data_IF_258364909822
#
_entry.id   IF_258364909822
#
_cell.length_a   1.000
_cell.length_b   1.000
_cell.length_c   1.000
_cell.angle_alpha   90.00
_cell.angle_beta   90.00
_cell.angle_gamma   90.00
#
_symmetry.space_group_name_H-M   'P 1'
#
loop_
_entity.id
_entity.type
_entity.pdbx_description
1 polymer ?
#
# COMPACT_ATOMS: atom_id res chain seq x y z
N UNK A 1 -10.42 -17.43 -26.64
CA UNK A 1 -10.31 -18.70 -27.29
C UNK A 1 -9.42 -19.74 -26.40
N UNK A 2 -9.39 -20.86 -25.93
CA UNK A 2 -9.13 -22.12 -25.69
C UNK A 2 -9.29 -21.82 -24.36
N UNK A 3 -9.75 -22.99 -23.54
CA UNK A 3 -10.26 -23.96 -23.60
C UNK A 3 -10.10 -24.61 -22.52
N UNK A 4 -11.27 -24.66 -21.69
CA UNK A 4 -11.52 -25.91 -20.44
C UNK A 4 -11.34 -27.14 -20.39
N UNK A 5 -10.48 -28.03 -19.91
CA UNK A 5 -10.54 -29.52 -19.78
C UNK A 5 -10.93 -30.33 -18.60
N UNK A 6 -12.25 -30.50 -18.36
CA UNK A 6 -12.85 -31.20 -17.38
C UNK A 6 -12.58 -32.88 -17.59
N UNK A 7 -11.79 -33.34 -16.46
CA UNK A 7 -11.47 -34.79 -16.79
C UNK A 7 -12.61 -35.55 -15.77
N UNK A 8 -13.42 -36.37 -16.11
CA UNK A 8 -14.29 -36.96 -15.81
C UNK A 8 -14.04 -38.41 -15.59
N UNK A 9 -14.00 -39.33 -14.38
CA UNK A 9 -13.18 -40.41 -13.96
C UNK A 9 -14.92 -40.97 -14.19
N UNK A 10 -15.26 -41.85 -15.09
CA UNK A 10 -16.58 -43.01 -14.63
C UNK A 10 -15.84 -44.45 -14.04
N UNK A 11 -16.84 -44.45 -13.11
CA UNK A 11 -16.58 -45.99 -12.35
C UNK A 11 -17.72 -47.08 -13.11
N UNK A 12 -17.26 -47.69 -13.74
CA UNK A 12 -18.09 -48.72 -14.58
C UNK A 12 -18.04 -50.13 -13.45
N UNK A 13 -18.99 -50.24 -12.76
CA UNK A 13 -20.01 -51.85 -13.12
C UNK A 13 -19.37 -52.76 -13.52
N UNK A 14 -18.88 -53.74 -13.36
CA UNK A 14 -19.28 -54.82 -14.00
C UNK A 14 -20.99 -55.90 -14.03
N UNK A 15 -21.09 -56.74 -15.36
CA UNK A 15 -22.51 -56.96 -15.29
C UNK A 15 -22.82 -59.17 -15.07
N UNK A 16 -23.65 -58.93 -14.33
CA UNK A 16 -24.01 -60.47 -14.26
C UNK A 16 -24.72 -61.38 -15.47
N UNK A 17 -23.65 -62.30 -16.31
CA UNK A 17 -24.08 -63.68 -16.79
C UNK A 17 -23.54 -64.59 -16.07
N UNK A 18 -24.60 -65.82 -16.50
CA UNK A 18 -25.41 -66.20 -17.43
C UNK A 18 -25.75 -68.12 -16.70
N UNK A 19 -27.06 -68.30 -16.40
CA UNK A 19 -27.68 -69.22 -16.95
C UNK A 19 -27.08 -70.50 -17.90
N UNK A 20 -27.80 -71.63 -17.52
CA UNK A 20 -27.66 -73.14 -18.18
C UNK A 20 -27.04 -73.69 -17.80
N UNK A 21 -27.39 -75.28 -17.96
CA UNK A 21 -28.67 -75.84 -18.54
C UNK A 21 -29.06 -77.22 -17.52
N UNK A 22 -30.15 -77.69 -17.64
CA UNK A 22 -30.41 -79.17 -17.74
C UNK A 22 -29.81 -80.18 -17.76
N UNK A 23 -31.02 -81.21 -17.08
CA UNK A 23 -31.75 -81.68 -17.43
C UNK A 23 -31.84 -83.29 -17.34
N UNK A 24 -32.78 -84.25 -16.86
CA UNK A 24 -32.57 -85.19 -17.27
C UNK A 24 -32.76 -86.84 -16.82
N UNK A 25 -33.07 -87.46 -15.46
CA UNK A 25 -33.71 -88.60 -15.45
C UNK A 25 -34.34 -89.01 -15.19
N UNK A 26 -35.61 -89.22 -14.36
CA UNK A 26 -36.36 -90.62 -14.76
C UNK A 26 -35.80 -91.69 -14.44
N UNK A 27 -36.92 -92.35 -13.18
CA UNK A 27 -37.32 -93.67 -13.11
C UNK A 27 -36.92 -94.69 -11.80
N UNK A 28 -37.37 -94.46 -11.12
CA UNK A 28 -38.28 -95.87 -10.74
C UNK A 28 -38.97 -95.93 -9.24
N UNK A 29 -39.92 -95.75 -9.00
CA UNK A 29 -40.65 -96.06 -7.85
C UNK A 29 -40.72 -98.14 -7.37
N UNK A 30 -40.85 -98.31 -6.47
CA UNK A 30 -41.48 -97.74 -5.47
C UNK A 30 -40.76 -98.79 -3.87
N UNK A 31 -41.70 -98.82 -3.06
CA UNK A 31 -41.58 -99.86 -1.85
C UNK A 31 -40.82 -99.25 -0.68
N UNK A 32 -40.46 -98.71 0.37
CA UNK A 32 -40.72 -99.22 2.15
C UNK A 32 -41.72 -98.00 2.47
N UNK A 33 -42.69 -97.96 2.70
CA UNK A 33 -43.14 -97.42 3.58
C UNK A 33 -43.15 -97.70 5.01
N UNK A 34 -43.31 -96.95 5.80
CA UNK A 34 -43.24 -97.56 7.07
C UNK A 34 -42.33 -97.35 7.85
N UNK A 35 -42.32 -96.83 9.58
CA UNK A 35 -41.37 -96.48 10.26
C UNK A 35 -40.40 -95.22 10.31
N UNK A 36 -40.88 -93.97 10.71
CA UNK A 36 -39.89 -93.08 12.08
C UNK A 36 -41.15 -92.01 11.70
N UNK A 37 -42.26 -92.06 12.62
CA UNK A 37 -42.90 -91.55 13.02
C UNK A 37 -42.20 -91.28 14.61
N UNK A 38 -41.18 -91.16 14.55
CA UNK A 38 -40.66 -90.12 16.17
C UNK A 38 -39.62 -88.92 16.33
N UNK A 39 -39.62 -88.17 16.28
CA UNK A 39 -38.62 -87.00 16.87
C UNK A 39 -38.66 -86.10 15.66
N UNK A 40 -39.70 -85.57 15.88
CA UNK A 40 -39.62 -83.63 15.58
C UNK A 40 -39.98 -82.82 16.95
N UNK A 41 -38.61 -83.18 17.49
CA UNK A 41 -38.60 -81.88 18.75
C UNK A 41 -38.24 -80.74 17.86
N UNK A 42 -38.65 -79.70 17.95
CA UNK A 42 -38.09 -78.43 17.84
C UNK A 42 -37.15 -78.06 18.19
N UNK A 43 -36.29 -77.59 17.10
CA UNK A 43 -34.93 -77.00 17.58
C UNK A 43 -35.32 -75.72 18.80
N UNK A 44 -34.64 -76.10 20.11
CA UNK A 44 -35.22 -75.42 21.03
C UNK A 44 -33.93 -73.97 20.86
N UNK A 45 -34.71 -72.94 20.14
CA UNK A 45 -34.19 -71.63 19.38
C UNK A 45 -32.86 -71.60 20.70
N UNK A 46 -31.53 -71.59 20.29
CA UNK A 46 -30.65 -70.68 21.15
C UNK A 46 -30.62 -69.44 21.17
N UNK A 47 -31.18 -69.10 22.38
CA UNK A 47 -31.10 -67.28 22.76
C UNK A 47 -29.92 -67.01 22.66
N UNK A 48 -29.33 -66.31 21.29
CA UNK A 48 -28.26 -65.68 21.48
C UNK A 48 -27.86 -64.90 22.75
N UNK A 49 -27.22 -64.96 23.70
CA UNK A 49 -26.73 -64.30 24.27
C UNK A 49 -26.90 -62.65 23.95
N UNK A 50 -27.64 -61.84 24.49
CA UNK A 50 -27.74 -60.42 24.12
C UNK A 50 -26.54 -59.58 23.93
N UNK A 51 -25.68 -59.27 23.15
CA UNK A 51 -24.32 -58.42 23.42
C UNK A 51 -24.10 -57.32 24.64
N UNK A 52 -23.17 -57.75 25.47
CA UNK A 52 -23.33 -56.94 26.31
C UNK A 52 -22.85 -55.99 26.37
N UNK A 53 -23.45 -54.50 26.05
CA UNK A 53 -23.28 -53.16 25.99
C UNK A 53 -22.64 -52.58 27.17
N UNK A 54 -21.54 -51.92 27.14
CA UNK A 54 -21.18 -51.18 27.72
C UNK A 54 -21.55 -49.47 27.82
N UNK A 55 -22.15 -49.01 29.11
CA UNK A 55 -22.62 -48.13 29.34
C UNK A 55 -21.51 -46.84 29.79
N UNK A 56 -21.29 -45.95 28.95
CA UNK A 56 -20.51 -45.13 30.10
C UNK A 56 -21.19 -44.12 30.49
N UNK A 57 -20.82 -43.36 31.52
CA UNK A 57 -21.54 -42.11 31.54
C UNK A 57 -20.94 -40.81 31.32
N UNK A 58 -21.75 -40.36 30.57
CA UNK A 58 -21.38 -38.84 30.02
C UNK A 58 -20.57 -37.94 30.81
N UNK A 59 -19.11 -37.66 30.21
CA UNK A 59 -18.28 -37.01 31.32
C UNK A 59 -18.52 -35.24 30.41
N UNK A 60 -18.94 -34.76 31.40
CA UNK A 60 -19.64 -33.63 31.47
C UNK A 60 -18.01 -32.61 31.48
N UNK A 61 -17.14 -32.04 30.35
CA UNK A 61 -16.44 -31.38 29.67
C UNK A 61 -16.65 -30.38 29.47
N UNK A 62 -15.88 -29.26 30.30
CA UNK A 62 -16.41 -27.67 29.59
C UNK A 62 -15.40 -27.46 28.48
N UNK A 63 -16.29 -27.61 27.27
CA UNK A 63 -15.54 -27.54 25.78
C UNK A 63 -15.56 -25.94 25.37
N UNK A 64 -14.21 -25.31 25.32
CA UNK A 64 -14.36 -23.98 24.71
C UNK A 64 -14.37 -24.33 23.17
N UNK A 65 -15.31 -23.29 23.02
CA UNK A 65 -15.26 -23.66 21.24
C UNK A 65 -14.52 -22.09 20.43
N UNK A 66 -13.70 -22.88 20.00
CA UNK A 66 -13.17 -21.78 19.18
C UNK A 66 -13.32 -21.32 17.93
N UNK A 67 -13.66 -19.82 17.54
CA UNK A 67 -13.75 -19.79 15.81
C UNK A 67 -12.86 -18.79 15.22
N UNK A 68 -12.13 -19.60 14.55
CA UNK A 68 -10.86 -19.17 13.18
C UNK A 68 -11.66 -18.13 12.44
N UNK A 69 -11.72 -17.14 12.03
CA UNK A 69 -11.93 -15.95 10.95
C UNK A 69 -10.85 -15.55 9.89
N UNK A 70 -10.51 -15.47 9.10
CA UNK A 70 -9.53 -14.98 8.16
C UNK A 70 -9.92 -13.59 8.41
N UNK A 71 -8.52 -13.01 8.49
CA UNK A 71 -7.75 -11.60 8.30
C UNK A 71 -6.62 -11.26 7.53
N UNK A 72 -6.75 -9.70 7.56
CA UNK A 72 -5.52 -9.30 6.95
C UNK A 72 -5.26 -8.00 7.64
N UNK A 73 -4.13 -7.16 7.68
CA UNK A 73 -3.84 -6.29 8.24
C UNK A 73 -3.57 -5.23 7.11
N UNK A 74 -3.92 -3.77 7.83
CA UNK A 74 -3.70 -2.56 6.54
C UNK A 74 -3.35 -1.46 7.64
N UNK A 75 -2.50 -0.99 7.18
CA UNK A 75 -2.00 0.08 7.63
C UNK A 75 -3.01 1.39 7.40
N UNK A 76 -2.66 2.20 8.75
CA UNK A 76 -3.74 3.41 9.23
C UNK A 76 -3.23 4.72 7.91
N UNK A 77 -1.69 4.74 7.52
CA UNK A 77 -1.40 5.67 6.22
C UNK A 77 -0.60 5.14 5.68
N UNK A 78 -1.24 5.36 4.03
CA UNK A 78 0.06 4.82 3.01
C UNK A 78 0.34 6.06 2.33
N UNK A 79 1.78 6.18 2.32
CA UNK A 79 2.07 7.26 1.54
C UNK A 79 3.02 7.37 0.47
N UNK A 80 2.91 7.58 -0.95
CA UNK A 80 3.59 7.58 -2.19
C UNK A 80 4.46 8.68 -2.01
N UNK A 81 5.94 8.19 -1.80
CA UNK A 81 6.64 9.76 -2.19
C UNK A 81 7.46 9.78 -3.41
N UNK A 82 7.11 10.94 -3.83
CA UNK A 82 6.75 11.44 -4.84
C UNK A 82 7.70 12.93 -4.98
N UNK A 83 8.60 13.11 -6.01
CA UNK A 83 9.80 14.50 -6.36
C UNK A 83 8.87 15.63 -6.13
N UNK A 84 8.96 16.79 -5.72
CA UNK A 84 8.74 18.02 -5.76
C UNK A 84 9.26 18.94 -7.18
N UNK A 85 10.57 18.50 -7.49
CA UNK A 85 11.02 19.11 -8.11
C UNK A 85 11.90 17.53 -9.41
N UNK A 86 12.01 18.33 -10.33
CA UNK A 86 12.63 17.23 -11.14
C UNK A 86 14.34 17.41 -11.12
N UNK A 87 14.80 15.65 -11.50
CA UNK A 87 16.36 16.09 -11.73
C UNK A 87 16.42 14.68 -11.59
N UNK A 88 18.75 14.30 -11.30
CA UNK A 88 19.11 12.70 -11.62
C UNK A 88 19.00 12.87 -10.05
N UNK A 89 18.57 11.68 -9.66
CA UNK A 89 18.91 10.88 -8.33
C UNK A 89 19.96 10.85 -7.95
N UNK A 90 20.70 11.27 -7.08
CA UNK A 90 22.17 11.85 -6.56
C UNK A 90 22.63 10.34 -5.68
N UNK A 91 21.81 10.34 -4.63
CA UNK A 91 21.72 8.93 -3.30
C UNK A 91 20.94 8.84 -3.26
N UNK A 92 20.82 7.56 -2.73
CA UNK A 92 19.23 7.00 -1.79
C UNK A 92 20.01 6.79 -0.41
N UNK A 93 19.46 7.22 0.76
CA UNK A 93 19.82 6.49 2.15
C UNK A 93 19.04 6.10 2.75
N UNK A 94 18.19 4.87 2.35
CA UNK A 94 17.65 3.80 3.09
C UNK A 94 17.85 2.63 2.26
N UNK A 95 17.38 1.87 3.29
CA UNK A 95 17.11 0.02 2.76
C UNK A 95 15.83 -0.31 2.56
N UNK A 96 15.41 -1.35 1.47
CA UNK A 96 14.88 -1.64 1.03
C UNK A 96 13.90 -2.50 2.20
N UNK A 97 12.60 -1.93 3.11
CA UNK A 97 12.00 -2.85 4.16
C UNK A 97 12.34 -2.54 5.54
N UNK A 98 13.24 -1.62 5.16
CA UNK A 98 13.59 -0.79 6.59
C UNK A 98 12.50 0.38 7.28
N UNK A 99 12.57 0.40 8.58
CA UNK A 99 12.08 1.41 9.41
C UNK A 99 12.60 2.66 9.66
N UNK A 100 12.07 3.62 9.17
CA UNK A 100 12.01 4.78 8.86
C UNK A 100 11.21 6.49 9.82
N UNK A 101 11.96 7.08 10.24
CA UNK A 101 11.68 8.27 11.49
C UNK A 101 10.81 9.52 10.27
N UNK A 102 9.95 10.14 10.66
CA UNK A 102 9.51 11.17 9.99
C UNK A 102 10.66 11.79 10.06
N UNK A 103 11.18 12.39 9.29
CA UNK A 103 12.21 13.48 8.83
C UNK A 103 13.15 13.02 8.11
N UNK A 104 13.35 11.90 8.34
CA UNK A 104 14.54 10.69 8.27
C UNK A 104 15.24 11.12 6.12
N UNK A 105 16.31 11.03 5.84
CA UNK A 105 16.65 11.51 4.30
C UNK A 105 16.06 9.94 3.85
N UNK A 106 15.43 10.34 2.58
CA UNK A 106 15.53 9.45 1.94
C UNK A 106 16.30 8.96 0.20
N UNK A 107 16.01 10.20 -0.34
CA UNK A 107 16.84 10.38 -1.62
C UNK A 107 17.17 11.79 -1.79
N UNK A 108 18.13 12.20 -2.50
CA UNK A 108 18.79 12.88 -3.01
C UNK A 108 18.49 13.44 -4.47
N UNK A 109 18.07 14.19 -5.12
CA UNK A 109 17.82 14.92 -6.55
C UNK A 109 19.09 15.68 -6.68
N UNK A 110 20.22 15.62 -7.40
CA UNK A 110 21.10 16.40 -8.08
C UNK A 110 20.76 18.20 -7.72
N UNK A 111 21.82 18.52 -6.44
CA UNK A 111 21.27 19.80 -6.15
C UNK A 111 21.85 20.81 -6.78
N UNK A 112 22.69 20.76 -7.51
CA UNK A 112 23.74 22.03 -8.33
C UNK A 112 22.77 22.75 -8.81
N UNK A 113 21.96 22.26 -9.58
CA UNK A 113 21.13 23.23 -10.64
C UNK A 113 20.51 24.32 -9.35
N UNK A 114 19.79 23.87 -8.52
CA UNK A 114 19.15 24.63 -8.06
C UNK A 114 19.85 25.55 -6.42
N UNK A 115 21.02 24.93 -6.22
CA UNK A 115 21.94 25.91 -6.06
C UNK A 115 22.43 26.82 -6.55
N UNK A 116 22.81 26.49 -7.98
CA UNK A 116 23.09 27.81 -8.81
C UNK A 116 21.87 28.86 -9.22
N UNK A 117 20.50 28.43 -9.14
CA UNK A 117 19.41 29.25 -9.57
C UNK A 117 19.38 30.21 -8.08
N UNK A 118 19.55 29.49 -6.55
CA UNK A 118 19.20 30.13 -5.47
C UNK A 118 20.32 31.03 -5.37
N UNK A 119 21.35 31.03 -5.64
CA UNK A 119 22.95 32.04 -5.60
C UNK A 119 22.55 32.75 -6.51
N UNK A 120 21.62 32.78 -7.67
CA UNK A 120 21.62 33.90 -9.13
C UNK A 120 20.28 34.79 -7.90
N UNK A 121 18.95 33.93 -7.65
CA UNK A 121 18.14 35.04 -6.98
C UNK A 121 19.05 35.81 -5.79
N UNK A 122 19.36 35.38 -5.27
CA UNK A 122 20.12 35.60 -4.14
C UNK A 122 21.02 37.17 -4.38
N UNK A 123 22.20 36.81 -5.39
CA UNK A 123 22.18 37.98 -6.09
C UNK A 123 21.69 39.26 -6.73
N UNK A 124 20.14 38.78 -7.50
CA UNK A 124 19.57 39.49 -7.43
C UNK A 124 18.83 40.23 -6.33
N UNK A 125 18.32 40.07 -4.78
CA UNK A 125 18.46 40.49 -4.32
C UNK A 125 18.82 41.80 -3.59
N UNK A 126 20.25 41.45 -3.37
CA UNK A 126 21.54 42.13 -3.43
C UNK A 126 21.51 43.22 -3.91
N UNK A 127 21.25 43.07 -5.23
CA UNK A 127 20.99 44.27 -6.28
C UNK A 127 20.14 44.96 -5.72
N UNK A 128 18.68 45.00 -5.77
CA UNK A 128 17.54 45.50 -5.63
C UNK A 128 17.55 45.98 -3.98
N UNK A 129 18.64 45.31 -2.84
CA UNK A 129 18.95 45.82 -1.39
C UNK A 129 19.89 47.23 -1.93
N UNK A 130 20.44 46.99 -3.09
CA UNK A 130 21.76 48.26 -4.04
C UNK A 130 20.73 49.70 -3.87
N UNK A 131 20.22 49.11 -5.05
CA UNK A 131 18.81 49.87 -5.48
C UNK A 131 17.98 51.23 -4.51
N UNK A 132 17.31 49.96 -3.67
CA UNK A 132 16.62 50.49 -2.72
C UNK A 132 17.43 51.65 -1.36
N UNK A 133 18.86 51.17 -1.58
CA UNK A 133 19.68 52.10 -0.87
C UNK A 133 20.16 53.02 -1.20
N UNK A 134 20.20 53.13 -2.26
CA UNK A 134 20.51 54.09 -3.47
C UNK A 134 19.34 55.59 -3.26
N UNK A 135 18.20 54.78 -3.78
CA UNK A 135 16.84 55.71 -3.88
C UNK A 135 16.75 56.08 -2.44
N UNK A 136 16.94 55.71 -1.46
CA UNK A 136 16.75 56.21 -0.10
C UNK A 136 17.72 57.30 0.20
N UNK A 137 18.76 56.98 -0.37
CA UNK A 137 19.88 58.17 0.05
C UNK A 137 19.63 59.42 -0.75
N UNK A 138 18.81 59.35 -2.27
CA UNK A 138 18.60 59.88 -3.12
C UNK A 138 17.36 60.67 -2.51
N UNK A 139 16.62 60.31 -2.14
CA UNK A 139 15.20 60.97 -1.28
C UNK A 139 15.54 61.74 -0.35
N UNK A 140 16.55 61.13 0.73
CA UNK A 140 17.38 62.14 1.94
C UNK A 140 17.93 63.02 1.54
N UNK A 141 18.81 63.03 0.57
CA UNK A 141 19.60 64.63 -0.52
C UNK A 141 18.19 65.10 -0.42
N UNK A 142 16.86 64.78 -1.11
CA UNK A 142 15.91 65.73 -1.77
C UNK A 142 15.16 66.36 -0.55
N UNK A 143 14.93 65.95 0.58
CA UNK A 143 14.18 66.15 1.57
C UNK A 143 14.90 67.37 2.27
N UNK A 144 16.14 67.20 2.42
CA UNK A 144 16.97 68.17 2.58
C UNK A 144 17.32 69.44 1.52
N UNK A 145 17.23 69.32 0.56
CA UNK A 145 17.16 69.97 -0.50
C UNK A 145 15.78 71.35 -0.56
N UNK A 146 14.63 70.63 -0.35
CA UNK A 146 13.26 70.33 0.04
C UNK A 146 12.88 71.82 0.74
N UNK A 147 13.79 71.87 2.14
CA UNK A 147 13.72 73.06 2.98
C UNK A 147 13.97 74.16 2.80
N UNK A 148 15.34 74.01 2.15
CA UNK A 148 15.53 75.32 1.43
C UNK A 148 14.85 75.95 -0.18
N UNK A 149 13.80 75.34 -0.12
CA UNK A 149 13.17 75.43 -1.75
C UNK A 149 14.16 75.57 -3.01
N UNK A 150 15.19 74.49 -3.18
CA UNK A 150 16.15 74.15 -3.79
C UNK A 150 15.87 73.07 -4.81
N UNK A 151 15.24 72.35 -4.90
CA UNK A 151 14.16 71.53 -5.29
C UNK A 151 12.83 71.48 -5.74
N UNK A 152 11.88 71.24 -7.00
CA UNK A 152 10.81 71.51 -7.13
C UNK A 152 9.78 70.10 -6.52
N UNK A 153 8.37 69.90 -6.08
CA UNK A 153 7.54 69.29 -5.47
C UNK A 153 7.94 68.25 -6.35
N UNK A 154 7.73 68.36 -7.80
CA UNK A 154 7.56 66.96 -9.29
C UNK A 154 8.73 66.26 -8.74
N UNK A 155 9.95 66.99 -8.54
CA UNK A 155 11.34 66.24 -8.27
C UNK A 155 11.35 65.48 -6.80
N UNK A 156 10.73 65.93 -6.32
CA UNK A 156 10.32 65.35 -4.60
C UNK A 156 9.69 64.20 -4.89
N UNK A 157 8.40 64.08 -5.36
CA UNK A 157 7.67 63.28 -5.70
C UNK A 157 7.99 62.37 -6.31
N UNK A 158 8.70 62.24 -7.75
CA UNK A 158 9.54 61.57 -8.55
C UNK A 158 10.62 60.32 -7.88
N UNK A 159 11.62 61.07 -6.41
CA UNK A 159 12.34 60.55 -5.94
C UNK A 159 11.82 59.27 -4.92
N UNK A 160 10.46 60.35 -4.30
CA UNK A 160 9.88 59.28 -3.26
C UNK A 160 9.13 57.93 -3.92
N UNK A 161 8.86 58.41 -5.07
CA UNK A 161 8.00 56.87 -6.05
C UNK A 161 9.18 56.35 -6.24
N UNK A 162 10.52 56.63 -6.93
CA UNK A 162 11.75 55.60 -6.92
C UNK A 162 11.48 55.10 -5.55
N UNK A 163 12.03 55.50 -4.20
CA UNK A 163 11.93 54.73 -3.69
C UNK A 163 10.89 53.48 -3.46
N UNK A 164 9.60 54.17 -3.47
CA UNK A 164 8.51 52.85 -3.25
C UNK A 164 8.36 51.95 -4.45
N UNK A 165 8.95 51.98 -5.58
CA UNK A 165 9.64 51.17 -6.80
C UNK A 165 10.98 50.48 -6.50
N UNK A 166 11.74 50.67 -5.76
CA UNK A 166 12.84 49.98 -5.22
C UNK A 166 12.50 49.34 -3.95
N UNK A 167 11.21 49.53 -3.05
CA UNK A 167 11.34 48.63 -1.80
C UNK A 167 9.95 47.61 -2.57
N UNK A 168 9.43 47.69 -3.45
CA UNK A 168 8.47 46.73 -4.64
C UNK A 168 9.16 45.61 -5.08
N UNK A 169 10.30 46.25 -5.83
CA UNK A 169 11.45 45.39 -6.50
C UNK A 169 12.35 44.48 -5.16
N UNK A 170 12.66 44.84 -4.28
CA UNK A 170 13.23 44.28 -3.33
C UNK A 170 12.06 42.84 -2.76
N UNK A 171 11.01 43.13 -2.65
CA UNK A 171 9.69 42.69 -2.43
C UNK A 171 9.81 41.09 -3.29
N UNK A 172 9.93 41.73 -4.41
CA UNK A 172 9.99 40.49 -5.66
C UNK A 172 10.98 40.20 -5.60
N UNK A 173 12.37 40.41 -5.24
CA UNK A 173 13.52 39.54 -5.26
C UNK A 173 13.79 38.82 -3.97
N UNK A 174 13.10 39.04 -3.02
CA UNK A 174 13.05 38.24 -1.87
C UNK A 174 11.77 37.27 -2.06
N UNK A 175 10.79 37.21 -2.90
CA UNK A 175 10.52 36.07 -2.95
C UNK A 175 10.55 35.02 -3.88
N UNK A 176 11.81 35.71 -5.07
CA UNK A 176 12.20 34.94 -5.73
C UNK A 176 13.33 34.19 -5.12
N UNK A 177 14.20 34.37 -3.97
CA UNK A 177 14.96 33.92 -3.13
C UNK A 177 14.03 32.88 -2.60
N UNK A 178 13.34 33.08 -2.41
CA UNK A 178 12.25 31.80 -1.25
C UNK A 178 12.09 30.63 -2.06
N UNK A 179 11.86 30.89 -3.43
CA UNK A 179 10.91 30.11 -4.38
C UNK A 179 12.21 29.15 -5.12
N UNK A 180 13.54 29.70 -5.12
CA UNK A 180 14.62 29.02 -5.14
C UNK A 180 15.00 28.33 -4.01
N UNK A 181 15.23 29.05 -2.94
CA UNK A 181 15.19 28.35 -1.83
C UNK A 181 14.68 27.27 -1.69
N UNK A 182 13.33 27.04 -1.71
CA UNK A 182 12.17 25.86 -1.23
C UNK A 182 13.17 25.37 -2.95
N UNK A 183 13.06 25.41 -3.55
CA UNK A 183 13.21 24.35 -5.08
C UNK A 183 14.32 23.21 -4.61
N UNK A 184 15.78 23.93 -3.67
CA UNK A 184 16.80 23.63 -3.52
C UNK A 184 16.23 22.29 -2.13
N UNK A 185 15.71 22.89 -0.70
CA UNK A 185 14.75 22.09 -0.21
C UNK A 185 14.09 20.65 -0.52
N UNK A 186 13.61 20.81 -1.70
CA UNK A 186 12.88 19.65 -2.27
C UNK A 186 13.49 18.73 -3.07
N UNK A 187 14.97 19.49 -3.50
CA UNK A 187 15.93 18.43 -3.95
C UNK A 187 16.27 16.99 -2.53
N UNK A 188 15.82 17.43 -1.43
CA UNK A 188 16.25 16.67 -0.37
C UNK A 188 14.71 15.88 -0.03
N UNK A 189 14.56 14.57 -0.13
CA UNK A 189 13.38 14.78 0.28
C UNK A 189 13.31 13.60 1.14
N UNK A 190 12.54 14.00 2.60
CA UNK A 190 12.53 13.34 3.44
C UNK A 190 11.18 12.19 3.66
N UNK A 191 11.02 11.59 5.00
CA UNK A 191 9.34 10.77 5.54
C UNK A 191 8.93 11.62 5.74
N UNK A 192 7.93 11.92 5.34
CA UNK A 192 6.43 12.69 5.68
C UNK A 192 5.70 11.53 7.26
N UNK A 193 6.13 10.82 7.70
CA UNK A 193 5.29 10.04 7.83
C UNK A 193 6.54 8.62 9.16
N UNK A 194 6.22 8.04 10.43
CA UNK A 194 7.22 6.96 10.62
C UNK A 194 6.53 5.86 9.96
N UNK A 195 7.75 5.21 9.85
CA UNK A 195 6.54 3.42 9.65
C UNK A 195 8.27 2.75 9.04
N UNK A 196 7.18 1.64 7.93
CA UNK A 196 8.08 0.71 7.18
C UNK A 196 8.29 1.09 5.29
N UNK A 197 9.04 1.37 5.18
CA UNK A 197 9.82 1.57 3.87
C UNK A 197 9.47 0.34 3.06
N UNK A 198 8.66 0.80 1.65
CA UNK A 198 8.63 -0.40 1.07
C UNK A 198 9.52 -0.62 -0.11
N UNK A 199 9.89 -1.35 -1.24
CA UNK A 199 10.71 -1.44 -2.41
C UNK A 199 10.84 -0.33 -3.22
N UNK A 200 12.44 0.33 -3.26
CA UNK A 200 12.63 1.55 -4.47
C UNK A 200 12.09 1.38 -5.60
N UNK A 201 11.33 1.86 -6.05
CA UNK A 201 10.86 2.16 -7.46
C UNK A 201 11.92 2.94 -8.61
N UNK A 202 13.11 3.64 -8.18
CA UNK A 202 13.82 4.22 -8.64
C UNK A 202 15.78 3.95 -7.97
N UNK A 203 16.57 4.26 -9.21
CA UNK A 203 17.85 4.05 -8.67
C UNK A 203 18.28 5.06 -9.02
N UNK A 204 19.71 5.58 -8.51
CA UNK A 204 20.49 6.50 -8.35
C UNK A 204 21.10 6.65 -9.78
N UNK A 205 21.20 7.66 -10.34
CA UNK A 205 21.37 7.99 -11.67
C UNK A 205 19.95 8.27 -12.83
N UNK A 206 18.76 7.47 -12.17
CA UNK A 206 17.45 8.11 -13.31
C UNK A 206 17.18 9.25 -12.58
N UNK A 207 16.48 9.49 -13.78
CA UNK A 207 15.82 11.20 -13.90
C UNK A 207 14.28 11.15 -13.43
N UNK A 208 14.17 11.81 -12.59
CA UNK A 208 12.84 11.90 -12.01
C UNK A 208 12.08 12.87 -12.51
N UNK A 209 10.70 13.05 -12.72
CA UNK A 209 9.84 14.07 -13.18
C UNK A 209 8.80 14.35 -11.99
N UNK A 210 8.52 15.66 -12.26
CA UNK A 210 6.88 16.02 -11.69
C UNK A 210 5.84 16.00 -12.87
N UNK A 211 4.40 15.85 -11.85
CA UNK A 211 3.24 15.55 -12.66
C UNK A 211 3.34 16.64 -13.88
N UNK A 212 3.63 16.46 -15.38
CA UNK A 212 3.13 17.58 -16.48
C UNK A 212 3.35 16.83 -17.24
N UNK A 213 2.27 17.62 -18.26
CA UNK A 213 2.23 17.27 -19.92
C UNK A 213 1.69 15.50 -19.97
N UNK A 214 0.73 15.25 -19.19
CA UNK A 214 -0.04 13.98 -19.53
C UNK A 214 0.44 12.78 -18.78
N UNK A 215 1.71 12.91 -18.00
CA UNK A 215 2.45 11.77 -17.57
C UNK A 215 2.39 12.06 -15.57
N UNK A 216 2.22 10.96 -15.06
CA UNK A 216 1.87 10.74 -14.43
C UNK A 216 3.36 10.89 -13.03
N UNK A 217 3.34 11.44 -12.19
CA UNK A 217 4.51 11.76 -11.49
C UNK A 217 5.03 10.77 -10.82
N UNK A 218 6.72 10.10 -11.04
CA UNK A 218 6.91 9.21 -11.07
C UNK A 218 7.45 9.24 -9.43
N UNK A 219 6.59 7.79 -9.29
CA UNK A 219 6.61 7.52 -7.51
C UNK A 219 7.96 6.77 -7.48
N UNK A 220 8.46 7.02 -6.26
CA UNK A 220 9.90 6.76 -5.73
C UNK A 220 10.25 5.68 -4.78
N UNK A 221 8.97 5.32 -3.94
CA UNK A 221 8.67 4.56 -2.86
C UNK A 221 7.46 4.95 -1.99
N UNK A 222 6.80 3.45 -1.50
CA UNK A 222 5.72 3.76 -0.87
C UNK A 222 6.27 3.53 0.63
N UNK A 223 5.44 4.38 1.52
CA UNK A 223 5.98 4.37 3.18
C UNK A 223 4.22 3.83 3.71
N UNK A 224 4.41 2.73 4.54
CA UNK A 224 3.59 2.94 5.14
C UNK A 224 3.57 2.59 6.89
N UNK A 225 2.74 3.30 7.75
CA UNK A 225 2.73 3.48 9.05
C UNK A 225 2.64 1.22 9.60
N UNK A 226 3.20 1.51 10.72
CA UNK A 226 3.05 -0.26 11.64
C UNK A 226 2.70 0.33 12.84
N UNK A 227 2.27 1.40 13.65
CA UNK A 227 1.46 1.28 14.98
C UNK A 227 0.76 2.62 14.67
N UNK A 228 -0.10 2.70 14.69
CA UNK A 228 -1.07 1.74 15.25
C UNK A 228 -1.25 0.87 13.41
N UNK A 229 -1.82 -0.27 13.64
CA UNK A 229 -2.57 -1.02 12.19
C UNK A 229 -4.12 -1.17 12.10
N UNK A 230 -4.62 -1.31 11.51
CA UNK A 230 -5.83 -1.93 11.15
C UNK A 230 -5.93 -3.79 11.45
N UNK A 231 -6.92 -4.12 11.53
CA UNK A 231 -6.71 -5.49 11.55
C UNK A 231 -8.51 -5.93 11.20
N UNK A 232 -8.66 -6.11 9.80
CA UNK A 232 -9.74 -6.40 9.45
C UNK A 232 -9.95 -8.12 8.89
N UNK A 233 -11.43 -8.59 9.75
CA UNK A 233 -11.78 -9.72 9.54
C UNK A 233 -12.79 -10.19 9.03
N UNK A 234 -13.18 -10.81 7.95
CA UNK A 234 -14.40 -11.46 7.63
C UNK A 234 -14.94 -12.61 8.22
N UNK A 235 -16.20 -11.73 9.25
CA UNK A 235 -17.18 -12.85 9.65
C UNK A 235 -18.52 -13.13 8.69
N UNK A 236 -19.02 -14.16 8.43
CA UNK A 236 -19.83 -14.75 7.79
C UNK A 236 -20.74 -14.78 9.35
N UNK A 237 -22.38 -14.03 8.86
CA UNK A 237 -23.14 -14.45 9.49
C UNK A 237 -23.79 -15.51 9.97
N UNK A 238 -23.57 -15.97 11.28
CA UNK A 238 -23.91 -17.48 11.12
C UNK A 238 -25.82 -17.30 11.00
N UNK A 239 -26.45 -17.93 10.63
CA UNK A 239 -28.10 -17.71 10.10
C UNK A 239 -28.19 -18.47 11.38
#
# INVERSE_FOLDING_TARGET
MISTLTYWRRISNPPAASRLANALRLCSLPVVCTIWLTACSPPKAAVLPLPKVTIKQPEVATVTNWDEYPGHLEAVEMVEIRPRVAGYIDSIHFQDGAEVKAGDLLFVIDPRPYQAELNQAQARRQQAETHLELARNDLKRADSLRGTKAISEEEYDSRSNAVRESEAALVAAKAAEETARLSLDYTQIKAPISGKIGRRLVTAGNFVQLQGNGGSATVLVTLVSVDPIYAYFDVEEAA
#
